data_IF_000296148859
#
_entry.id   IF_000296148859
#
_cell.length_a   1.000
_cell.length_b   1.000
_cell.length_c   1.000
_cell.angle_alpha   90.00
_cell.angle_beta   90.00
_cell.angle_gamma   90.00
#
_symmetry.space_group_name_H-M   'P 1'
#
loop_
_entity.id
_entity.type
_entity.pdbx_description
1 polymer ?
#
# COMPACT_ATOMS: atom_id res chain seq x y z
N UNK A 1 -7.39 -3.45 6.74
CA UNK A 1 -7.56 -3.04 5.19
C UNK A 1 -7.81 -4.07 4.87
N UNK A 2 -8.52 -3.99 3.80
CA UNK A 2 -8.82 -5.42 2.87
C UNK A 2 -8.36 -4.77 1.01
N UNK A 3 -8.26 -5.87 0.22
CA UNK A 3 -7.75 -5.31 -0.89
C UNK A 3 -8.45 -4.59 -1.75
N UNK A 4 -9.63 -4.19 -1.60
CA UNK A 4 -10.49 -3.14 -2.33
C UNK A 4 -9.82 -2.12 -1.92
N UNK A 5 -9.91 -2.19 -0.52
CA UNK A 5 -9.57 -0.36 -0.13
C UNK A 5 -7.54 0.08 -0.79
N UNK A 6 -6.96 -0.93 -0.85
CA UNK A 6 -5.80 -0.83 -1.36
C UNK A 6 -5.95 0.01 -2.72
N UNK A 7 -6.79 -1.09 -3.54
CA UNK A 7 -6.67 -0.78 -5.25
C UNK A 7 -8.15 0.62 -5.39
N UNK A 8 -8.59 1.16 -4.19
CA UNK A 8 -9.20 2.78 -3.89
C UNK A 8 -7.81 3.35 -3.92
N UNK A 9 -6.75 3.09 -3.02
CA UNK A 9 -6.18 3.92 -2.74
C UNK A 9 -5.05 3.77 -4.03
N UNK A 10 -4.80 2.89 -4.69
CA UNK A 10 -4.23 3.00 -6.06
C UNK A 10 -5.14 3.55 -7.40
N UNK A 11 -6.09 4.26 -6.95
CA UNK A 11 -7.03 4.14 -8.18
C UNK A 11 -6.24 6.34 -8.90
N UNK A 12 -5.66 6.51 -7.91
CA UNK A 12 -5.34 7.95 -8.36
C UNK A 12 -4.59 7.82 -9.17
N UNK A 13 -4.99 8.07 -10.56
CA UNK A 13 -4.36 8.06 -11.93
C UNK A 13 -3.30 9.20 -12.13
N UNK A 14 -3.42 10.07 -11.12
CA UNK A 14 -2.24 11.66 -10.77
C UNK A 14 -1.12 11.14 -10.59
N UNK A 15 -1.42 9.93 -9.35
CA UNK A 15 -0.34 9.15 -9.07
C UNK A 15 0.20 7.98 -9.31
N UNK A 16 -0.60 7.43 -10.07
CA UNK A 16 -0.53 5.69 -10.74
C UNK A 16 -0.95 5.88 -11.90
N UNK A 17 -0.23 6.37 -13.26
CA UNK A 17 -0.95 6.48 -14.33
C UNK A 17 -0.72 5.51 -14.84
N UNK A 18 0.27 4.10 -14.37
CA UNK A 18 0.50 3.08 -15.25
C UNK A 18 -0.35 2.30 -14.44
N UNK A 19 -0.98 2.06 -13.55
CA UNK A 19 -1.98 0.89 -13.24
C UNK A 19 -3.30 0.45 -13.86
N UNK A 20 -3.55 -0.16 -13.96
CA UNK A 20 -5.09 -0.90 -14.84
C UNK A 20 -6.12 -1.13 -13.26
N UNK A 21 -7.47 0.07 -13.58
CA UNK A 21 -8.24 -0.05 -12.94
C UNK A 21 -8.75 -1.58 -12.09
N UNK A 22 -8.41 -2.41 -13.12
CA UNK A 22 -8.27 -3.99 -13.11
C UNK A 22 -7.43 -4.77 -12.32
N UNK A 23 -6.41 -4.06 -11.51
CA UNK A 23 -4.97 -4.46 -11.12
C UNK A 23 -5.36 -5.51 -10.43
N UNK A 24 -4.91 -7.31 -10.57
CA UNK A 24 -5.89 -8.57 -9.97
C UNK A 24 -4.61 -8.65 -9.07
N UNK A 25 -4.96 -9.28 -8.00
CA UNK A 25 -3.96 -9.16 -6.64
C UNK A 25 -2.61 -9.69 -6.96
N UNK A 26 -2.41 -10.71 -7.66
CA UNK A 26 -1.63 -11.04 -8.41
C UNK A 26 -0.76 -10.58 -9.15
N UNK A 27 -1.06 -9.79 -10.13
CA UNK A 27 -0.70 -9.31 -10.70
C UNK A 27 0.85 -8.11 -10.95
N UNK A 28 1.76 -7.95 -11.57
CA UNK A 28 2.66 -7.15 -11.06
C UNK A 28 2.28 -5.57 -10.58
N UNK A 29 2.89 -5.20 -9.64
CA UNK A 29 2.70 -4.17 -9.14
C UNK A 29 4.09 -3.24 -8.95
N UNK A 30 4.10 -1.90 -10.29
CA UNK A 30 5.71 -1.45 -10.22
C UNK A 30 5.06 0.06 -9.47
N UNK A 31 5.61 0.49 -8.23
CA UNK A 31 5.92 1.34 -7.65
C UNK A 31 7.01 2.33 -7.71
N UNK A 32 6.93 3.43 -8.79
CA UNK A 32 7.53 4.31 -8.47
C UNK A 32 7.89 4.72 -7.01
N UNK A 33 8.65 5.44 -6.86
CA UNK A 33 9.39 6.57 -5.13
C UNK A 33 8.27 7.49 -4.57
N UNK A 34 8.03 8.34 -6.00
CA UNK A 34 6.48 9.06 -5.76
C UNK A 34 5.19 7.97 -4.92
N UNK A 35 5.09 7.35 -6.07
CA UNK A 35 3.79 6.68 -5.89
C UNK A 35 3.74 6.11 -4.09
N UNK A 36 5.28 5.29 -3.75
CA UNK A 36 5.46 4.53 -2.87
C UNK A 36 5.10 5.78 -1.44
N UNK A 37 5.90 6.88 -1.24
CA UNK A 37 5.58 8.33 -0.91
C UNK A 37 4.16 8.12 -0.44
N UNK A 38 3.42 8.77 -1.54
CA UNK A 38 2.06 9.01 -1.60
C UNK A 38 1.35 8.26 -1.29
N UNK A 39 1.28 6.67 -1.55
CA UNK A 39 0.63 5.69 -0.66
C UNK A 39 0.90 5.58 0.58
N UNK A 40 1.89 5.87 1.31
CA UNK A 40 2.35 6.04 2.29
C UNK A 40 2.07 6.91 3.39
N UNK A 41 1.91 8.34 2.95
CA UNK A 41 0.81 9.13 3.16
C UNK A 41 -0.48 9.26 3.15
N UNK A 42 -0.97 9.21 2.31
CA UNK A 42 -2.68 8.67 2.08
C UNK A 42 -2.85 7.43 3.11
N UNK A 43 -2.03 6.43 3.05
CA UNK A 43 -2.46 5.84 4.64
C UNK A 43 -2.30 6.24 5.55
N UNK A 44 -1.92 7.19 6.27
CA UNK A 44 -1.18 7.93 6.98
C UNK A 44 -2.65 8.54 7.18
N UNK A 45 -3.01 9.29 6.29
CA UNK A 45 -4.09 10.61 6.66
C UNK A 45 -5.25 9.73 6.73
N UNK A 46 -5.67 8.59 5.76
CA UNK A 46 -6.90 8.16 6.11
C UNK A 46 -6.65 7.24 7.15
N UNK A 47 -6.55 6.58 7.74
CA UNK A 47 -6.36 5.39 8.32
C UNK A 47 -5.58 5.76 9.76
N UNK A 48 -5.13 6.78 9.43
CA UNK A 48 -4.12 7.28 11.00
C UNK A 48 -2.83 6.34 10.86
N UNK A 49 -2.33 5.30 9.99
CA UNK A 49 -1.42 4.45 9.87
C UNK A 49 -0.15 4.90 9.28
N UNK A 50 1.27 4.85 10.36
CA UNK A 50 2.07 5.20 9.89
C UNK A 50 3.09 3.80 9.95
N UNK A 51 3.65 3.89 8.54
CA UNK A 51 4.20 2.60 7.60
C UNK A 51 5.26 3.13 7.27
N UNK A 52 6.46 2.56 8.09
CA UNK A 52 8.10 2.70 7.43
C UNK A 52 8.64 1.48 6.63
N UNK A 53 8.12 1.53 5.33
CA UNK A 53 8.77 -0.45 5.18
C UNK A 53 10.62 -0.09 4.73
N UNK A 54 11.10 -1.19 5.25
CA UNK A 54 12.65 -0.97 5.03
C UNK A 54 12.73 -1.52 3.48
N UNK A 55 14.02 -1.81 2.76
CA UNK A 55 14.36 -1.85 1.45
C UNK A 55 13.97 -3.23 0.99
N UNK A 56 13.78 -4.43 2.21
CA UNK A 56 13.37 -5.63 1.46
C UNK A 56 11.72 -5.74 1.72
N UNK A 57 10.83 -5.23 2.61
CA UNK A 57 9.11 -4.77 2.23
C UNK A 57 9.74 -4.31 1.04
N UNK A 58 10.09 -3.04 0.61
CA UNK A 58 9.92 -2.31 -0.83
C UNK A 58 9.82 -3.24 -1.76
N UNK A 59 11.23 -4.14 -2.05
CA UNK A 59 11.55 -5.03 -2.52
C UNK A 59 10.31 -6.25 -3.40
N UNK A 60 9.62 -6.27 -1.64
CA UNK A 60 8.72 -7.51 -1.38
C UNK A 60 7.58 -6.69 -2.25
N UNK A 61 7.04 -5.07 -2.35
CA UNK A 61 6.02 -4.70 -2.37
C UNK A 61 5.74 -4.63 -4.14
N UNK A 62 5.57 -5.98 -4.95
CA UNK A 62 5.62 -6.48 -6.60
C UNK A 62 4.29 -6.49 -6.66
N UNK A 63 3.16 -6.97 -5.97
CA UNK A 63 1.45 -7.22 -6.14
C UNK A 63 0.58 -6.25 -5.03
N UNK A 64 -0.15 -6.23 -5.67
CA UNK A 64 -1.50 -5.84 -4.81
C UNK A 64 -1.79 -6.62 -3.54
N UNK A 65 -1.76 -8.07 -3.70
CA UNK A 65 -1.49 -9.16 -2.47
C UNK A 65 -0.77 -8.96 -1.29
N UNK A 66 0.53 -8.76 -1.94
CA UNK A 66 1.88 -8.10 -1.23
C UNK A 66 1.98 -6.99 -0.28
N UNK A 67 1.20 -6.18 -0.95
CA UNK A 67 0.72 -4.92 -0.14
C UNK A 67 -0.21 -4.54 0.57
N UNK A 68 -0.94 -5.55 0.27
CA UNK A 68 -2.37 -5.55 1.14
C UNK A 68 -2.29 -6.70 2.36
N UNK A 69 -1.38 -7.62 2.12
CA UNK A 69 -0.98 -8.19 3.58
C UNK A 69 0.47 -7.10 4.16
N UNK A 70 1.44 -6.17 3.53
CA UNK A 70 2.19 -5.67 4.50
C UNK A 70 0.78 -4.66 5.01
N UNK A 71 0.50 -3.92 4.59
CA UNK A 71 -0.22 -2.94 5.27
C UNK A 71 -1.74 -3.56 6.28
N UNK A 72 -2.05 -4.64 6.22
CA UNK A 72 -2.57 -5.33 7.49
C UNK A 72 -1.95 -5.81 8.09
N UNK A 73 -1.10 -6.43 8.08
CA UNK A 73 0.23 -6.23 9.17
C UNK A 73 0.71 -5.01 9.94
N UNK A 74 1.29 -3.82 9.52
CA UNK A 74 1.41 -2.95 9.91
C UNK A 74 -0.06 -2.28 10.93
N UNK A 75 -0.89 -2.40 10.26
CA UNK A 75 -2.82 -1.84 11.29
C UNK A 75 -2.52 -2.99 12.66
N UNK A 76 -2.27 -4.32 12.64
CA UNK A 76 -2.00 -5.14 13.90
C UNK A 76 -1.18 -4.25 14.64
N UNK A 77 -0.18 -4.73 14.13
CA UNK A 77 1.26 -4.06 15.03
C UNK A 77 0.91 -2.25 15.58
N UNK A 78 0.60 -1.68 14.80
CA UNK A 78 0.05 -0.44 15.12
C UNK A 78 -0.92 -0.14 16.79
N UNK A 79 -1.77 -0.93 15.98
CA UNK A 79 -3.03 -1.27 17.03
C UNK A 79 -2.56 -1.78 18.57
N UNK A 80 -1.25 -2.62 18.44
CA UNK A 80 -0.52 -2.79 19.80
C UNK A 80 0.33 -2.15 20.69
N UNK A 81 0.69 -1.01 20.08
CA UNK A 81 1.54 0.19 20.44
C UNK A 81 0.18 0.95 21.51
N UNK A 82 -0.57 1.26 21.12
CA UNK A 82 -1.58 1.92 21.53
C UNK A 82 -2.63 1.40 23.00
N UNK A 83 -1.97 -0.16 23.66
CA UNK A 83 -2.73 -0.95 24.45
C UNK A 83 -2.05 -1.21 25.98
#
# INVERSE_FOLDING_TARGET
>A
MTADSVRELLSDRKVFPGLPDDLGEDAELVLDSLGLVWLLHVVEERYGLVVEPTDEDIAGLTSLRRLTRYLRTAQKEGARDDA
#
